data_IF_599554994932
#
_entry.id   IF_599554994932
#
_cell.length_a   1.000
_cell.length_b   1.000
_cell.length_c   1.000
_cell.angle_alpha   90.00
_cell.angle_beta   90.00
_cell.angle_gamma   90.00
#
_symmetry.space_group_name_H-M   'P 1'
#
loop_
_entity.id
_entity.type
_entity.pdbx_description
1 polymer ?
#
# COMPACT_ATOMS: atom_id res chain seq x y z
N UNK A 1 -9.32 -19.87 -15.70
CA UNK A 1 -7.80 -21.02 -15.74
C UNK A 1 -6.87 -19.73 -15.70
N UNK A 2 -6.59 -18.80 -15.94
CA UNK A 2 -5.63 -17.71 -15.90
C UNK A 2 -5.77 -17.19 -14.46
N UNK A 3 -6.57 -16.86 -14.23
CA UNK A 3 -7.55 -15.90 -12.90
C UNK A 3 -6.91 -16.98 -11.68
N UNK A 4 -7.46 -17.94 -11.96
CA UNK A 4 -6.98 -19.34 -10.96
C UNK A 4 -5.75 -19.22 -10.75
N UNK A 5 -4.96 -19.82 -11.86
CA UNK A 5 -3.17 -19.97 -12.13
C UNK A 5 -2.39 -18.49 -11.16
N UNK A 6 -3.01 -16.62 -11.34
CA UNK A 6 -2.63 -16.05 -10.90
C UNK A 6 -3.03 -16.02 -9.38
N UNK A 7 -3.88 -16.15 -8.62
CA UNK A 7 -4.95 -15.98 -7.72
C UNK A 7 -3.78 -17.34 -6.76
N UNK A 8 -3.34 -18.23 -7.42
CA UNK A 8 -2.89 -19.53 -6.55
C UNK A 8 -1.45 -18.74 -6.05
N UNK A 9 -0.78 -18.23 -7.61
CA UNK A 9 0.79 -18.00 -8.04
C UNK A 9 0.91 -16.64 -6.54
N UNK A 10 -0.01 -15.25 -6.49
CA UNK A 10 -0.04 -14.34 -5.18
C UNK A 10 -0.35 -15.28 -4.15
N UNK A 11 -0.98 -16.15 -3.73
CA UNK A 11 -1.18 -17.16 -2.65
C UNK A 11 0.10 -17.48 -1.89
N UNK A 12 0.52 -18.25 -2.91
CA UNK A 12 2.06 -18.78 -2.58
C UNK A 12 3.16 -18.01 -2.91
N UNK A 13 3.35 -17.00 -3.43
CA UNK A 13 4.31 -15.85 -3.28
C UNK A 13 3.95 -15.43 -2.07
N UNK A 14 2.94 -15.03 -1.30
CA UNK A 14 2.72 -14.22 -0.33
C UNK A 14 2.93 -15.27 0.87
N UNK A 15 2.72 -16.23 0.74
CA UNK A 15 3.15 -17.62 2.27
C UNK A 15 4.80 -17.49 2.04
N UNK A 16 5.35 -17.85 1.12
CA UNK A 16 7.00 -17.80 0.49
C UNK A 16 7.34 -16.67 1.70
N UNK A 17 6.77 -15.65 0.81
CA UNK A 17 7.64 -13.92 1.47
C UNK A 17 7.42 -13.82 2.50
N UNK A 18 6.13 -14.17 3.13
CA UNK A 18 5.78 -13.66 5.12
C UNK A 18 6.92 -15.05 5.88
N UNK A 19 6.70 -16.37 5.49
CA UNK A 19 7.36 -17.32 6.07
C UNK A 19 8.95 -17.39 6.54
N UNK A 20 9.37 -17.47 4.90
CA UNK A 20 10.36 -17.46 4.46
C UNK A 20 11.66 -16.71 5.15
N UNK A 21 11.25 -15.25 5.56
CA UNK A 21 11.54 -14.24 6.35
C UNK A 21 11.51 -14.07 7.68
N UNK A 22 10.27 -14.65 8.15
CA UNK A 22 9.91 -14.58 9.10
C UNK A 22 9.37 -15.94 9.88
N UNK A 23 9.58 -16.43 11.00
CA UNK A 23 9.32 -17.66 11.84
C UNK A 23 9.58 -18.20 13.02
N UNK A 24 8.78 -18.91 13.80
CA UNK A 24 9.55 -19.45 15.11
C UNK A 24 10.04 -20.80 14.73
N UNK A 25 10.65 -21.45 15.29
CA UNK A 25 11.31 -22.86 15.08
C UNK A 25 12.09 -23.39 16.31
N UNK A 26 11.57 -24.26 17.10
CA UNK A 26 12.34 -24.97 18.20
C UNK A 26 12.55 -23.76 19.62
N UNK A 27 11.54 -22.59 19.51
CA UNK A 27 11.92 -21.97 20.09
C UNK A 27 12.56 -20.26 20.13
N UNK A 28 12.90 -20.97 19.28
CA UNK A 28 14.42 -19.19 18.58
C UNK A 28 13.17 -18.71 17.36
N UNK A 29 13.21 -17.57 17.53
CA UNK A 29 12.96 -16.17 16.13
C UNK A 29 13.72 -16.21 15.07
N UNK A 30 13.55 -16.61 13.70
CA UNK A 30 14.32 -16.60 12.97
C UNK A 30 13.98 -15.15 12.09
N UNK A 31 14.83 -14.59 11.98
CA UNK A 31 14.50 -13.40 11.09
C UNK A 31 15.58 -12.92 9.78
N UNK A 32 14.76 -12.87 8.56
CA UNK A 32 16.15 -13.47 7.00
C UNK A 32 16.16 -11.78 7.59
N UNK A 33 17.70 -12.03 6.70
CA UNK A 33 19.04 -11.31 6.84
C UNK A 33 18.52 -9.61 5.83
N UNK A 34 17.58 -9.97 5.00
CA UNK A 34 17.49 -8.75 4.41
C UNK A 34 16.57 -7.76 4.98
N UNK A 35 16.00 -8.36 6.76
CA UNK A 35 14.50 -7.47 6.61
C UNK A 35 14.97 -6.75 8.46
N UNK A 36 16.22 -7.49 8.49
CA UNK A 36 16.75 -8.04 10.48
C UNK A 36 16.24 -6.14 10.65
N UNK A 37 16.97 -5.41 10.12
CA UNK A 37 17.04 -4.00 10.27
C UNK A 37 15.70 -3.57 10.70
N UNK A 38 15.15 -3.37 9.44
CA UNK A 38 13.75 -3.34 9.80
C UNK A 38 12.55 -3.97 11.19
N UNK A 39 12.93 -4.96 11.12
CA UNK A 39 12.09 -5.79 11.89
C UNK A 39 12.83 -5.60 13.51
N UNK A 40 13.94 -5.27 13.56
CA UNK A 40 14.48 -4.85 14.70
C UNK A 40 13.64 -3.77 15.33
N UNK A 41 12.71 -2.71 15.24
CA UNK A 41 12.17 -1.83 15.87
C UNK A 41 10.63 -2.19 15.74
N UNK A 42 10.45 -3.14 14.40
CA UNK A 42 8.73 -3.40 14.87
C UNK A 42 8.32 -4.49 15.64
N UNK A 43 9.32 -5.57 15.52
CA UNK A 43 9.18 -6.63 16.70
C UNK A 43 9.43 -6.25 18.22
N UNK A 44 10.32 -4.92 18.36
CA UNK A 44 10.22 -4.19 19.65
C UNK A 44 8.41 -3.12 19.90
N UNK A 45 8.18 -2.95 18.85
CA UNK A 45 7.26 -2.08 19.13
C UNK A 45 6.13 -3.37 19.28
N UNK A 46 6.22 -4.31 18.84
CA UNK A 46 4.88 -5.49 19.01
C UNK A 46 4.71 -5.64 20.19
N UNK A 47 6.27 -6.43 20.94
CA UNK A 47 6.11 -6.51 22.32
C UNK A 47 6.30 -5.60 23.15
N UNK A 48 6.31 -4.37 23.03
CA UNK A 48 5.92 -3.57 23.99
C UNK A 48 4.61 -3.30 23.99
N UNK A 49 3.45 -3.50 23.04
CA UNK A 49 1.70 -3.56 23.30
C UNK A 49 1.58 -4.62 23.59
N UNK A 50 2.74 -5.96 22.91
CA UNK A 50 1.71 -7.21 23.83
C UNK A 50 2.07 -7.94 25.06
N UNK A 51 3.39 -7.37 25.68
CA UNK A 51 3.52 -7.92 26.41
C UNK A 51 3.78 -6.96 28.02
N UNK A 52 4.10 -5.45 27.23
CA UNK A 52 4.55 -3.82 27.76
C UNK A 52 2.72 -3.67 27.98
N UNK A 53 2.82 -2.13 28.53
CA UNK A 53 1.92 -1.42 28.79
C UNK A 53 2.16 0.03 27.90
N UNK A 54 2.32 -0.29 26.65
CA UNK A 54 2.78 0.96 25.68
C UNK A 54 1.28 1.61 25.01
N UNK A 55 0.39 1.51 26.02
CA UNK A 55 -0.54 2.68 25.49
C UNK A 55 -1.08 4.08 26.75
N UNK A 56 -0.57 5.14 26.62
CA UNK A 56 -0.64 6.01 25.30
C UNK A 56 0.79 5.79 24.96
N UNK A 57 1.06 5.72 23.32
CA UNK A 57 2.68 5.34 22.96
C UNK A 57 3.43 5.32 23.08
N UNK A 58 4.59 5.28 23.05
CA UNK A 58 6.02 5.48 23.04
C UNK A 58 6.88 4.66 22.35
N UNK A 59 7.75 5.29 22.10
CA UNK A 59 9.22 4.55 21.40
C UNK A 59 10.13 3.64 22.47
N UNK A 60 10.16 2.36 22.08
CA UNK A 60 10.44 1.56 22.77
C UNK A 60 12.29 1.97 23.33
N UNK A 61 12.81 2.13 21.91
CA UNK A 61 13.96 2.69 22.21
C UNK A 61 14.33 3.96 22.66
N UNK A 62 13.70 5.05 22.64
CA UNK A 62 13.68 6.44 22.96
C UNK A 62 12.73 6.66 24.28
N UNK A 63 12.94 6.27 24.93
CA UNK A 63 12.11 6.61 26.01
C UNK A 63 11.52 8.27 26.12
N UNK A 64 10.56 8.39 26.63
CA UNK A 64 9.51 9.79 26.75
C UNK A 64 8.93 10.30 25.66
N UNK A 65 9.37 9.72 24.80
CA UNK A 65 8.97 10.67 22.77
C UNK A 65 7.83 9.37 22.70
N UNK A 66 6.69 10.21 22.05
CA UNK A 66 5.76 9.79 21.51
C UNK A 66 5.95 9.15 20.13
N UNK A 67 5.44 7.72 19.62
CA UNK A 67 6.05 7.55 18.10
C UNK A 67 5.17 8.07 17.20
N UNK A 68 6.05 8.90 15.91
CA UNK A 68 5.63 9.65 15.02
C UNK A 68 5.58 8.81 13.76
N UNK A 69 6.07 7.48 13.55
CA UNK A 69 5.85 6.85 12.76
C UNK A 69 4.67 5.90 13.08
N UNK A 70 4.04 5.17 11.79
CA UNK A 70 3.14 4.74 11.36
C UNK A 70 2.91 2.99 12.39
N UNK A 71 2.24 2.97 13.91
CA UNK A 71 2.63 1.74 14.49
C UNK A 71 1.21 1.16 14.71
N UNK A 72 0.42 1.39 14.05
CA UNK A 72 -0.99 1.15 14.16
C UNK A 72 -1.21 -0.84 13.68
N UNK A 73 -0.34 -0.62 12.84
CA UNK A 73 0.01 -2.23 12.29
C UNK A 73 0.51 -2.91 13.58
N UNK A 74 1.24 -2.52 14.08
CA UNK A 74 2.38 -3.33 14.72
C UNK A 74 1.47 -3.41 16.11
N UNK A 75 0.63 -2.43 16.27
CA UNK A 75 -0.53 -2.53 17.67
C UNK A 75 -1.33 -3.54 16.96
N UNK A 76 -2.23 -3.80 16.15
CA UNK A 76 -2.67 -4.70 16.00
C UNK A 76 -2.27 -6.54 15.88
N UNK A 77 -0.74 -6.55 15.33
CA UNK A 77 -0.23 -7.22 15.50
C UNK A 77 0.05 -7.87 17.00
N UNK A 78 0.62 -6.84 18.19
CA UNK A 78 0.59 -6.87 19.74
C UNK A 78 -0.37 -7.41 19.75
N UNK A 79 -1.72 -6.58 19.43
CA UNK A 79 -3.13 -7.22 20.10
C UNK A 79 -3.26 -8.30 19.59
N UNK A 80 -3.04 -9.16 18.76
CA UNK A 80 -2.93 -10.64 18.27
C UNK A 80 -2.33 -11.63 18.90
N UNK A 81 -1.27 -10.88 19.22
CA UNK A 81 0.30 -12.02 20.61
C UNK A 81 -0.63 -11.63 21.53
N UNK A 82 -1.01 -10.48 22.40
CA UNK A 82 -1.92 -10.83 23.30
C UNK A 82 -2.51 -11.61 24.31
N UNK A 83 -3.49 -11.89 22.73
CA UNK A 83 -4.60 -13.04 22.62
C UNK A 83 -4.11 -14.10 22.31
N UNK A 84 -2.81 -14.70 22.80
CA UNK A 84 -2.46 -15.86 22.44
C UNK A 84 -1.75 -16.08 21.27
N UNK A 85 -1.94 -15.43 19.88
CA UNK A 85 -1.37 -15.89 18.99
C UNK A 85 0.29 -15.95 19.15
N UNK A 86 1.00 -17.22 18.23
CA UNK A 86 2.26 -16.93 18.55
C UNK A 86 2.84 -15.58 17.40
N UNK A 87 4.05 -15.20 17.63
CA UNK A 87 4.25 -13.86 17.02
C UNK A 87 4.03 -14.03 15.56
N UNK A 88 4.58 -15.20 14.93
CA UNK A 88 5.04 -15.54 13.45
C UNK A 88 3.28 -15.36 12.80
N UNK A 89 2.66 -16.12 13.60
CA UNK A 89 1.58 -16.28 12.92
C UNK A 89 0.58 -14.86 12.85
N UNK A 90 1.07 -14.01 13.99
CA UNK A 90 0.19 -13.08 14.30
C UNK A 90 0.72 -11.66 13.61
N UNK A 91 1.95 -11.54 12.86
CA UNK A 91 2.37 -11.10 12.16
C UNK A 91 2.23 -11.62 11.00
N UNK A 92 2.28 -12.29 10.84
CA UNK A 92 2.44 -13.05 8.94
C UNK A 92 1.26 -13.12 8.49
N UNK A 93 0.05 -13.38 9.09
CA UNK A 93 -0.68 -13.64 8.73
C UNK A 93 -1.69 -12.49 8.19
N UNK A 94 -1.83 -11.40 9.01
CA UNK A 94 -2.21 -10.27 8.49
C UNK A 94 -1.73 -9.50 7.21
N UNK A 95 0.08 -9.50 7.39
CA UNK A 95 0.55 -9.31 6.11
C UNK A 95 0.33 -10.12 5.18
N UNK A 96 0.28 -11.50 5.16
CA UNK A 96 -0.37 -12.34 3.79
C UNK A 96 -1.13 -11.55 2.85
N UNK A 97 -2.55 -11.50 4.10
CA UNK A 97 -4.02 -11.23 3.87
C UNK A 97 -4.06 -10.01 2.83
N UNK A 98 -2.72 -8.52 3.76
CA UNK A 98 -2.98 -7.55 3.00
C UNK A 98 -2.67 -7.21 1.70
N UNK A 99 -1.22 -8.29 2.04
CA UNK A 99 -0.36 -8.91 0.23
C UNK A 99 -1.14 -9.46 -0.86
N UNK A 100 -2.22 -9.98 -0.40
CA UNK A 100 -2.99 -10.84 -1.02
C UNK A 100 -3.92 -9.89 -1.91
N UNK A 101 -4.71 -9.29 -0.66
CA UNK A 101 -5.78 -8.02 -1.05
C UNK A 101 -5.52 -6.77 -2.19
N UNK A 102 -4.11 -6.35 -1.83
CA UNK A 102 -3.48 -5.86 -2.06
C UNK A 102 -3.55 -5.68 -3.78
N UNK A 103 -3.14 -7.16 -4.30
CA UNK A 103 -2.59 -7.64 -5.50
C UNK A 103 -4.28 -7.83 -6.42
N UNK A 104 -4.86 -8.37 -5.85
CA UNK A 104 -6.63 -8.52 -6.10
C UNK A 104 -7.30 -7.53 -6.15
N UNK A 105 -6.99 -6.58 -5.36
CA UNK A 105 -7.44 -4.75 -6.12
C UNK A 105 -6.94 -4.56 -6.71
N UNK A 106 -5.54 -4.31 -7.33
CA UNK A 106 -5.13 -4.06 -8.18
C UNK A 106 -5.67 -4.38 -9.71
N UNK A 107 -5.45 -6.22 -9.42
CA UNK A 107 -5.97 -6.48 -10.87
C UNK A 107 -7.36 -6.19 -10.85
N UNK A 108 -8.17 -5.91 -9.95
CA UNK A 108 -9.70 -5.47 -10.37
C UNK A 108 -9.72 -4.03 -10.78
N UNK A 109 -8.82 -3.30 -10.38
CA UNK A 109 -8.70 -1.85 -10.92
C UNK A 109 -8.42 -1.72 -12.52
N UNK A 110 -7.06 -2.25 -12.38
CA UNK A 110 -6.54 -2.60 -14.14
C UNK A 110 -7.74 -3.27 -14.78
N UNK A 111 -8.30 -4.07 -14.63
CA UNK A 111 -9.27 -4.86 -15.20
C UNK A 111 -10.73 -3.88 -15.10
N UNK A 112 -10.85 -2.96 -14.61
CA UNK A 112 -12.15 -2.23 -14.25
C UNK A 112 -11.63 -0.61 -15.59
N UNK A 113 -10.68 -0.43 -15.17
CA UNK A 113 -9.85 0.62 -16.14
C UNK A 113 -10.07 0.18 -17.53
N UNK A 114 -9.49 -0.93 -17.89
CA UNK A 114 -9.20 -1.55 -19.16
C UNK A 114 -10.55 -2.44 -19.57
N UNK A 115 -11.24 -3.09 -19.39
CA UNK A 115 -12.06 -4.34 -19.67
C UNK A 115 -11.35 -5.34 -19.69
N UNK A 116 -10.23 -5.54 -19.39
CA UNK A 116 -9.54 -6.89 -20.36
C UNK A 116 -8.44 -7.17 -19.18
N UNK A 117 -8.92 -8.81 -19.15
CA UNK A 117 -8.39 -9.46 -17.81
C UNK A 117 -6.47 -9.66 -18.11
N UNK A 118 -6.11 -9.85 -19.42
CA UNK A 118 -5.00 -9.48 -19.64
C UNK A 118 -4.17 -8.26 -18.98
N UNK A 119 -4.62 -7.38 -18.84
CA UNK A 119 -4.14 -6.23 -18.46
C UNK A 119 -4.34 -5.98 -17.22
N UNK A 120 -5.10 -7.08 -16.24
CA UNK A 120 -5.23 -7.16 -15.02
C UNK A 120 -4.13 -8.24 -14.72
N UNK A 121 -3.86 -9.19 -15.27
CA UNK A 121 -2.73 -10.19 -15.13
C UNK A 121 -1.26 -10.02 -15.25
N UNK A 122 -1.17 -8.60 -16.09
CA UNK A 122 0.19 -7.86 -16.60
C UNK A 122 0.27 -7.04 -15.06
N UNK A 123 -0.99 -5.90 -14.82
CA UNK A 123 -0.81 -5.31 -13.93
C UNK A 123 0.04 -6.00 -12.27
N UNK A 124 -1.01 -6.84 -12.23
CA UNK A 124 -0.16 -7.89 -10.73
C UNK A 124 1.50 -8.68 -10.92
N UNK A 125 1.49 -8.72 -12.62
CA UNK A 125 2.66 -9.82 -12.90
C UNK A 125 4.00 -7.86 -12.84
N UNK A 126 3.45 -6.60 -13.28
CA UNK A 126 4.59 -5.82 -13.15
C UNK A 126 4.71 -5.09 -11.80
N UNK A 127 3.92 -5.42 -11.05
CA UNK A 127 3.56 -5.21 -9.72
C UNK A 127 4.41 -5.44 -8.63
N UNK A 128 4.43 -7.15 -8.94
CA UNK A 128 5.47 -8.12 -8.16
C UNK A 128 7.16 -7.84 -8.47
N UNK A 129 7.52 -7.09 -9.94
CA UNK A 129 8.49 -7.20 -10.23
C UNK A 129 9.49 -5.96 -9.68
N UNK A 130 10.21 -5.42 -10.35
CA UNK A 130 11.07 -3.92 -9.90
C UNK A 130 10.91 -3.66 -11.56
N UNK A 131 10.34 -2.20 -11.02
CA UNK A 131 10.70 -1.74 -12.44
C UNK A 131 11.88 -1.11 -12.88
N UNK A 132 12.40 -2.13 -12.89
CA UNK A 132 14.29 -1.53 -13.40
C UNK A 132 14.46 -3.00 -14.82
N UNK A 133 15.50 -1.95 -15.37
CA UNK A 133 16.44 -2.66 -16.59
C UNK A 133 17.57 -3.93 -15.89
N UNK A 134 17.64 -3.90 -14.58
CA UNK A 134 18.81 -4.40 -13.97
C UNK A 134 18.86 -5.61 -14.15
N UNK A 135 17.92 -6.69 -14.15
CA UNK A 135 17.42 -7.73 -14.53
C UNK A 135 18.44 -8.06 -16.14
N UNK A 136 17.95 -7.42 -16.72
CA UNK A 136 18.59 -8.09 -18.60
C UNK A 136 20.00 -7.20 -18.38
N UNK A 137 20.35 -6.45 -18.20
CA UNK A 137 21.40 -6.17 -18.03
C UNK A 137 22.34 -6.90 -17.50
N UNK A 138 22.09 -7.58 -15.92
CA UNK A 138 22.73 -8.83 -15.25
C UNK A 138 22.29 -9.67 -16.44
N UNK A 139 22.09 -10.15 -17.05
CA UNK A 139 21.77 -11.35 -17.75
C UNK A 139 22.64 -11.04 -18.92
N UNK A 140 23.20 -9.78 -19.70
CA UNK A 140 23.51 -9.88 -20.57
C UNK A 140 25.14 -9.28 -20.26
N UNK A 141 25.17 -9.28 -18.92
CA UNK A 141 26.66 -9.29 -18.33
C UNK A 141 27.18 -10.48 -17.60
N UNK A 142 26.42 -11.91 -18.07
CA UNK A 142 26.70 -13.35 -17.66
C UNK A 142 27.86 -13.91 -18.53
N UNK A 143 28.72 -14.81 -18.11
CA UNK A 143 30.12 -15.18 -18.72
C UNK A 143 29.18 -16.33 -20.14
N UNK A 144 30.22 -16.07 -20.93
CA UNK A 144 29.60 -17.27 -21.99
C UNK A 144 29.73 -18.87 -21.40
N UNK A 145 28.35 -19.66 -21.21
CA UNK A 145 28.70 -20.73 -21.15
C UNK A 145 27.63 -21.00 -19.34
N UNK A 146 27.52 -19.88 -18.78
CA UNK A 146 26.64 -19.69 -17.78
C UNK A 146 25.37 -19.95 -17.57
N UNK A 147 24.54 -20.82 -17.29
CA UNK A 147 23.23 -20.86 -17.13
C UNK A 147 22.43 -20.20 -16.39
N UNK A 148 21.37 -19.18 -17.01
CA UNK A 148 20.51 -18.33 -16.89
C UNK A 148 19.62 -18.17 -15.33
N UNK A 149 19.69 -19.80 -15.57
CA UNK A 149 19.04 -20.46 -13.87
C UNK A 149 19.68 -20.81 -13.34
N UNK A 150 21.07 -20.84 -13.48
CA UNK A 150 22.14 -21.01 -12.71
C UNK A 150 22.88 -19.69 -11.88
N UNK A 151 22.74 -18.94 -12.64
CA UNK A 151 23.01 -17.73 -12.04
C UNK A 151 21.48 -16.84 -11.26
N UNK A 152 20.74 -17.06 -11.30
CA UNK A 152 19.90 -16.40 -10.69
C UNK A 152 19.40 -17.61 -9.18
N UNK A 153 19.64 -18.44 -9.31
CA UNK A 153 19.49 -19.63 -8.15
C UNK A 153 20.74 -19.18 -7.31
N UNK A 154 22.03 -18.98 -7.76
CA UNK A 154 22.97 -18.50 -6.60
C UNK A 154 23.09 -16.88 -6.49
N UNK A 155 22.43 -16.16 -6.98
CA UNK A 155 22.52 -14.74 -6.75
C UNK A 155 22.06 -14.56 -5.09
N UNK A 156 22.85 -14.34 -4.66
CA UNK A 156 22.47 -13.83 -2.77
C UNK A 156 22.08 -12.14 -2.63
N UNK A 157 22.59 -11.61 -3.47
CA UNK A 157 22.59 -9.98 -3.67
C UNK A 157 21.42 -9.07 -4.73
N UNK A 158 21.20 -7.98 -4.15
CA UNK A 158 20.40 -7.29 -5.10
C UNK A 158 21.34 -6.90 -5.99
N UNK A 159 20.59 -7.06 -7.21
CA UNK A 159 21.01 -6.47 -8.76
C UNK A 159 21.06 -5.06 -8.67
N UNK A 160 21.93 -4.05 -9.54
CA UNK A 160 21.90 -2.71 -9.39
C UNK A 160 22.81 -2.17 -10.29
N UNK A 161 22.12 -1.34 -11.38
CA UNK A 161 23.06 -1.10 -12.57
C UNK A 161 23.31 0.75 -11.80
N UNK A 162 21.97 1.26 -11.49
CA UNK A 162 22.05 2.80 -11.06
C UNK A 162 22.58 3.21 -9.31
N UNK A 163 22.75 4.24 -9.19
CA UNK A 163 23.38 4.70 -7.61
C UNK A 163 21.85 4.09 -6.90
N UNK A 164 22.53 3.65 -5.65
CA UNK A 164 21.45 3.12 -4.34
C UNK A 164 19.97 2.47 -5.04
N UNK A 165 20.37 1.86 -6.12
CA UNK A 165 19.56 0.82 -6.43
C UNK A 165 19.77 -0.66 -6.10
N UNK A 166 20.88 -1.00 -5.25
CA UNK A 166 21.29 -2.04 -4.90
C UNK A 166 19.86 -2.12 -3.09
N UNK A 167 19.51 -0.97 -2.29
CA UNK A 167 18.94 -0.44 -1.39
C UNK A 167 17.38 -1.53 -1.55
N UNK A 168 17.30 -1.79 -3.04
CA UNK A 168 15.82 -2.81 -2.89
C UNK A 168 14.36 -2.06 -2.69
N UNK A 169 14.90 -0.58 -2.79
CA UNK A 169 13.11 0.02 -3.67
C UNK A 169 12.82 -0.71 -4.47
N UNK A 170 11.64 0.22 -4.18
CA UNK A 170 9.97 -0.86 -5.07
C UNK A 170 10.79 -1.83 -5.94
N UNK A 171 11.16 -3.30 -4.98
CA UNK A 171 10.75 -4.74 -5.26
C UNK A 171 9.84 -5.51 -3.95
N UNK A 172 10.02 -6.95 -4.36
CA UNK A 172 9.33 -7.58 -3.21
C UNK A 172 9.82 -7.41 -1.88
N UNK A 173 11.19 -7.05 -1.83
CA UNK A 173 11.29 -7.00 -0.39
C UNK A 173 10.81 -5.92 0.55
N UNK A 174 10.17 -4.91 -0.37
CA UNK A 174 9.95 -3.90 0.44
C UNK A 174 8.24 -4.10 1.10
N UNK A 175 7.38 -5.13 0.64
CA UNK A 175 6.68 -6.30 1.32
C UNK A 175 6.74 -6.81 2.63
N UNK A 176 8.30 -7.25 2.31
CA UNK A 176 8.75 -7.83 3.90
C UNK A 176 9.30 -7.22 4.59
N UNK A 177 10.08 -5.79 4.75
CA UNK A 177 10.79 -5.11 5.32
C UNK A 177 9.51 -4.09 5.90
N UNK A 178 8.34 -3.74 5.17
CA UNK A 178 7.35 -3.33 5.65
C UNK A 178 5.94 -3.59 5.43
N UNK A 179 6.23 -4.70 5.97
CA UNK A 179 4.60 -5.73 6.33
C UNK A 179 3.73 -4.76 6.16
N UNK A 180 3.17 -3.52 6.91
CA UNK A 180 2.14 -2.67 6.84
C UNK A 180 1.84 -1.80 5.12
N UNK A 181 2.91 -2.00 4.02
CA UNK A 181 2.81 -1.32 2.46
C UNK A 181 1.72 -2.21 2.64
N UNK A 182 1.08 -2.94 2.43
CA UNK A 182 0.68 -3.92 1.06
C UNK A 182 -1.20 -3.37 2.31
N UNK A 183 -0.82 -3.48 3.39
CA UNK A 183 -2.43 -2.96 3.40
C UNK A 183 -2.62 -1.55 3.42
N UNK A 184 -1.88 -0.78 3.60
CA UNK A 184 -1.94 0.94 3.40
C UNK A 184 -2.55 1.00 1.72
N UNK A 185 -1.82 0.13 0.67
CA UNK A 185 -1.84 -0.30 -1.05
C UNK A 185 -3.28 -0.68 -1.20
N UNK A 186 -3.56 -1.68 -0.69
CA UNK A 186 -5.00 -2.65 -0.52
C UNK A 186 -6.35 -1.06 -0.38
N UNK A 187 -6.16 -0.60 1.07
CA UNK A 187 -6.86 0.72 1.44
C UNK A 187 -6.91 1.16 -0.10
N UNK A 188 -5.62 2.21 -0.19
CA UNK A 188 -5.94 2.60 -1.41
C UNK A 188 -6.71 2.47 -2.20
N UNK A 189 -6.26 1.36 -2.79
CA UNK A 189 -6.84 0.51 -4.27
C UNK A 189 -8.10 0.51 -4.08
N UNK A 190 -9.08 -0.17 -3.10
CA UNK A 190 -10.27 0.33 -2.89
C UNK A 190 -11.07 1.41 -2.91
N UNK A 191 -10.28 2.45 -2.35
CA UNK A 191 -10.77 3.45 -2.08
C UNK A 191 -11.00 4.66 -3.60
N UNK A 192 -9.72 3.86 -4.29
CA UNK A 192 -9.83 4.54 -6.10
C UNK A 192 -11.05 4.11 -6.49
N UNK A 193 -11.09 2.45 -6.83
CA UNK A 193 -12.31 2.13 -6.77
C UNK A 193 -13.74 2.57 -6.65
N UNK A 194 -13.89 2.19 -5.73
CA UNK A 194 -14.92 3.38 -5.18
C UNK A 194 -15.51 4.33 -5.61
N UNK A 195 -14.49 5.19 -6.37
CA UNK A 195 -14.70 6.71 -6.90
C UNK A 195 -14.69 6.86 -8.34
N UNK A 196 -14.20 5.44 -9.00
CA UNK A 196 -13.36 5.42 -9.96
C UNK A 196 -15.19 5.26 -11.10
N UNK A 197 -16.63 4.85 -11.11
CA UNK A 197 -17.92 4.93 -11.77
C UNK A 197 -18.22 6.54 -11.89
N UNK A 198 -17.19 7.59 -11.00
CA UNK A 198 -17.42 9.01 -10.98
C UNK A 198 -16.53 9.32 -12.39
N UNK A 199 -15.62 9.18 -12.26
CA UNK A 199 -14.66 9.00 -13.61
C UNK A 199 -15.64 8.33 -14.81
N UNK A 200 -15.81 7.51 -14.89
CA UNK A 200 -17.03 6.93 -15.92
C UNK A 200 -18.36 7.87 -16.42
N UNK A 201 -18.83 8.37 -15.49
CA UNK A 201 -19.71 9.30 -15.72
C UNK A 201 -19.58 10.42 -16.25
N UNK A 202 -18.21 11.00 -15.91
CA UNK A 202 -17.86 12.35 -16.48
C UNK A 202 -17.83 11.67 -18.23
N UNK A 203 -17.06 10.59 -18.02
CA UNK A 203 -16.26 10.30 -19.62
C UNK A 203 -17.93 10.26 -20.72
N UNK A 204 -18.58 9.40 -20.19
CA UNK A 204 -19.78 9.16 -21.02
C UNK A 204 -20.63 9.94 -21.58
N UNK A 205 -20.24 11.22 -20.51
CA UNK A 205 -21.29 12.33 -20.91
C UNK A 205 -20.12 13.86 -22.23
N UNK A 206 -19.34 13.13 -21.42
CA UNK A 206 -17.92 13.85 -22.45
C UNK A 206 -17.81 13.19 -24.13
N UNK A 207 -18.13 11.99 -24.24
CA UNK A 207 -17.81 11.30 -25.29
C UNK A 207 -18.85 11.12 -26.65
N UNK A 208 -20.00 12.13 -26.15
CA UNK A 208 -20.66 12.45 -27.03
C UNK A 208 -20.40 13.25 -28.26
N UNK A 209 -20.54 13.05 -29.81
CA UNK A 209 -19.78 13.30 -30.90
C UNK A 209 -19.70 14.96 -30.80
N UNK A 210 -18.59 15.93 -30.43
CA UNK A 210 -18.14 16.44 -30.86
C UNK A 210 -18.15 18.27 -30.68
N UNK A 211 -17.92 18.72 -29.99
CA UNK A 211 -18.13 20.08 -30.17
C UNK A 211 -16.98 20.53 -28.79
N UNK A 212 -16.10 21.48 -29.62
CA UNK A 212 -14.87 21.94 -28.63
C UNK A 212 -14.79 21.67 -27.38
N UNK A 213 -13.40 21.74 -27.00
CA UNK A 213 -12.36 22.16 -25.80
C UNK A 213 -13.17 23.13 -24.83
N UNK A 214 -13.77 23.78 -25.26
CA UNK A 214 -14.56 25.16 -24.27
C UNK A 214 -15.33 24.16 -23.95
N UNK A 215 -16.05 23.75 -24.66
CA UNK A 215 -17.77 23.09 -24.21
C UNK A 215 -17.69 21.55 -23.48
N UNK A 216 -16.23 20.97 -23.82
CA UNK A 216 -16.10 20.02 -22.75
C UNK A 216 -15.60 20.52 -21.12
N UNK A 217 -14.44 22.04 -21.32
CA UNK A 217 -14.38 22.55 -20.37
C UNK A 217 -15.43 23.22 -19.43
N UNK A 218 -16.16 23.25 -19.94
CA UNK A 218 -17.97 24.18 -19.18
C UNK A 218 -18.64 22.91 -18.73
N UNK A 219 -19.10 21.47 -19.80
CA UNK A 219 -19.57 20.48 -18.95
C UNK A 219 -18.68 19.90 -17.48
N UNK A 220 -17.12 19.66 -17.58
CA UNK A 220 -16.43 19.50 -16.83
C UNK A 220 -16.49 20.25 -15.80
N UNK A 221 -16.18 21.59 -15.84
CA UNK A 221 -16.44 22.64 -14.64
C UNK A 221 -17.05 23.37 -13.83
N UNK A 222 -18.16 23.51 -14.99
CA UNK A 222 -18.91 25.04 -14.92
C UNK A 222 -20.44 24.63 -14.61
N UNK A 223 -21.04 23.38 -14.43
CA UNK A 223 -22.59 22.44 -14.44
C UNK A 223 -22.47 22.39 -13.33
N UNK A 224 -23.50 22.26 -12.69
CA UNK A 224 -24.41 21.98 -11.51
C UNK A 224 -24.19 20.34 -10.68
N UNK A 225 -24.17 19.73 -12.22
CA UNK A 225 -24.43 18.50 -11.46
C UNK A 225 -22.90 17.95 -11.09
N UNK A 226 -22.17 18.06 -11.99
CA UNK A 226 -20.64 17.76 -12.05
C UNK A 226 -19.71 18.40 -10.75
N UNK A 227 -20.34 19.39 -10.05
CA UNK A 227 -20.22 19.72 -8.44
C UNK A 227 -20.90 19.31 -7.31
N UNK A 228 -22.94 18.65 -7.94
CA UNK A 228 -23.15 17.94 -7.14
C UNK A 228 -22.78 16.71 -6.52
N UNK A 229 -23.71 16.34 -5.47
CA UNK A 229 -23.55 14.81 -4.68
C UNK A 229 -24.45 14.12 -5.06
N UNK A 230 -24.40 12.92 -5.81
CA UNK A 230 -25.18 11.76 -5.87
C UNK A 230 -25.22 10.72 -4.63
N UNK A 231 -24.04 10.37 -4.29
CA UNK A 231 -24.48 9.68 -2.88
C UNK A 231 -23.07 10.37 -1.51
N UNK A 232 -24.00 10.32 -0.10
CA UNK A 232 -22.88 10.94 0.78
C UNK A 232 -22.38 9.59 1.25
N UNK A 233 -23.18 8.29 1.24
CA UNK A 233 -22.44 7.34 2.32
C UNK A 233 -21.26 6.93 1.25
N UNK A 234 -21.08 7.08 0.30
CA UNK A 234 -19.58 6.27 -0.14
C UNK A 234 -18.60 6.88 0.22
N UNK A 235 -18.36 8.63 -0.26
CA UNK A 235 -17.74 9.77 0.22
C UNK A 235 -16.98 9.60 1.50
N UNK A 236 -18.36 9.30 2.31
CA UNK A 236 -18.72 9.64 4.09
C UNK A 236 -17.53 8.08 4.32
N UNK A 237 -18.01 7.08 3.87
CA UNK A 237 -17.49 5.68 4.29
C UNK A 237 -15.91 5.72 3.98
N UNK A 238 -15.35 6.02 2.73
CA UNK A 238 -14.32 5.79 1.91
C UNK A 238 -13.12 7.42 2.84
N UNK A 239 -13.65 8.21 2.93
CA UNK A 239 -13.14 8.90 3.96
C UNK A 239 -12.84 8.98 5.65
N UNK A 240 -13.84 7.88 5.75
CA UNK A 240 -13.43 7.76 7.10
C UNK A 240 -12.48 6.01 7.22
N UNK A 241 -12.36 5.18 6.10
CA UNK A 241 -11.43 4.36 5.72
C UNK A 241 -10.23 4.93 5.70
N UNK A 242 -9.97 5.75 4.92
CA UNK A 242 -8.61 6.40 4.46
C UNK A 242 -8.38 7.31 5.46
N UNK A 243 -9.28 8.18 6.37
CA UNK A 243 -8.52 8.84 7.46
C UNK A 243 -8.11 7.84 8.56
N UNK A 244 -8.52 6.60 8.69
CA UNK A 244 -8.34 5.79 10.09
C UNK A 244 -7.32 4.96 9.23
N UNK A 245 -6.75 5.29 8.27
CA UNK A 245 -5.17 4.64 7.61
C UNK A 245 -3.75 5.33 7.87
N UNK A 246 -3.92 6.88 8.94
CA UNK A 246 -3.17 7.84 9.00
C UNK A 246 -1.48 7.02 10.12
N UNK A 247 -2.11 6.34 10.92
CA UNK A 247 -1.13 5.27 11.81
C UNK A 247 -1.00 3.92 11.58
N UNK A 248 -1.25 3.53 10.42
CA UNK A 248 -1.35 2.31 9.71
C UNK A 248 -0.05 2.51 8.60
N UNK A 249 -0.51 3.62 7.79
CA UNK A 249 0.51 4.00 6.53
C UNK A 249 0.41 5.46 5.99
N UNK A 250 1.23 6.43 6.47
CA UNK A 250 0.36 8.06 6.09
C UNK A 250 0.95 7.97 4.88
N UNK A 251 2.05 7.80 4.05
CA UNK A 251 2.44 7.64 2.93
C UNK A 251 1.39 7.15 1.67
N UNK A 252 0.57 6.36 2.03
CA UNK A 252 -0.60 5.92 1.40
C UNK A 252 -1.96 6.51 1.16
N UNK A 253 -2.11 7.36 2.76
CA UNK A 253 -3.25 8.17 2.56
C UNK A 253 -2.88 10.13 2.06
N UNK A 254 -1.88 10.08 2.04
CA UNK A 254 -1.21 10.87 1.30
C UNK A 254 -1.26 11.05 -0.57
N UNK A 255 -0.79 9.71 -0.87
CA UNK A 255 -0.95 8.87 -2.35
C UNK A 255 -2.16 8.75 -2.37
N UNK A 256 -2.86 8.13 -1.98
CA UNK A 256 -4.42 8.45 -2.65
C UNK A 256 -4.94 10.05 -2.56
N UNK A 257 -4.60 10.62 -1.61
CA UNK A 257 -5.60 11.55 -1.75
C UNK A 257 -4.89 12.44 -3.05
N UNK A 258 -3.65 12.46 -2.98
CA UNK A 258 -2.77 13.07 -4.74
C UNK A 258 -3.98 12.35 -6.11
N UNK A 259 -3.87 11.13 -5.91
CA UNK A 259 -4.60 10.46 -6.99
C UNK A 259 -5.83 10.35 -6.93
N UNK A 260 -6.61 10.83 -5.74
CA UNK A 260 -8.22 11.13 -6.14
C UNK A 260 -8.24 12.52 -6.45
N UNK A 261 -7.46 13.45 -5.98
CA UNK A 261 -7.66 15.25 -6.63
C UNK A 261 -7.35 15.02 -7.79
N UNK A 262 -6.37 14.06 -8.94
CA UNK A 262 -6.05 14.32 -10.19
C UNK A 262 -7.53 13.28 -10.81
N UNK A 263 -7.98 12.62 -10.41
CA UNK A 263 -9.14 11.93 -10.30
C UNK A 263 -10.67 12.67 -10.58
N UNK A 264 -10.79 14.04 -9.44
CA UNK A 264 -11.52 14.52 -9.55
C UNK A 264 -11.96 15.82 -10.30
N UNK A 265 -10.92 15.62 -10.96
CA UNK A 265 -10.64 17.13 -11.60
C UNK A 265 -11.59 16.68 -13.31
N UNK A 266 -11.38 15.52 -13.62
CA UNK A 266 -11.86 14.84 -14.77
C UNK A 266 -13.31 14.32 -14.04
N UNK A 267 -13.85 13.71 -13.05
CA UNK A 267 -15.09 12.83 -12.69
C UNK A 267 -15.94 13.64 -12.39
N UNK A 268 -17.37 13.19 -12.25
CA UNK A 268 -18.67 13.76 -11.77
C UNK A 268 -18.49 14.05 -10.43
N UNK A 269 -19.81 14.78 -9.84
CA UNK A 269 -20.13 14.86 -8.17
C UNK A 269 -18.99 15.44 -7.08
N UNK A 270 -18.05 16.18 -7.93
CA UNK A 270 -16.93 16.38 -7.02
C UNK A 270 -16.97 16.99 -5.77
N UNK A 271 -18.05 17.28 -5.79
CA UNK A 271 -18.21 17.41 -4.05
C UNK A 271 -18.06 16.02 -2.87
N UNK A 272 -18.46 14.90 -3.79
CA UNK A 272 -17.93 13.55 -3.28
C UNK A 272 -16.67 13.60 -2.70
N UNK A 273 -15.62 13.96 -3.63
CA UNK A 273 -13.73 13.93 -3.14
C UNK A 273 -13.62 14.72 -2.79
N UNK A 274 -14.12 15.99 -2.59
CA UNK A 274 -13.96 16.90 -1.69
C UNK A 274 -14.48 16.47 -0.05
N UNK A 275 -15.69 16.05 -0.08
CA UNK A 275 -16.43 15.55 1.01
C UNK A 275 -15.56 14.45 1.83
N UNK A 276 -14.93 13.26 1.08
CA UNK A 276 -13.81 12.14 1.56
C UNK A 276 -12.63 12.80 2.05
N UNK A 277 -12.24 13.93 1.20
CA UNK A 277 -11.19 14.77 1.29
C UNK A 277 -10.76 15.01 3.12
N UNK A 278 -11.97 15.91 3.36
CA UNK A 278 -12.23 16.96 4.77
C UNK A 278 -11.91 15.83 5.70
N UNK A 279 -13.01 14.64 5.44
CA UNK A 279 -13.35 13.91 6.10
C UNK A 279 -11.94 13.13 6.87
N UNK A 280 -11.14 12.58 6.13
CA UNK A 280 -9.60 11.93 6.06
C UNK A 280 -8.67 13.08 6.50
N UNK A 281 -8.46 13.94 6.06
CA UNK A 281 -7.88 15.34 6.83
C UNK A 281 -8.16 15.51 7.79
N UNK A 282 -9.56 15.72 8.53
CA UNK A 282 -10.02 15.75 10.21
C UNK A 282 -9.75 14.99 10.85
N UNK A 283 -9.66 13.06 10.31
CA UNK A 283 -9.67 12.11 11.10
C UNK A 283 -8.01 11.74 11.06
N UNK A 284 -7.44 12.48 10.33
CA UNK A 284 -5.48 12.16 10.39
C UNK A 284 -5.03 13.47 11.65
N UNK A 285 -5.60 14.33 11.12
CA UNK A 285 -5.70 15.79 12.62
C UNK A 285 -5.81 15.10 13.25
N UNK A 286 -7.18 14.55 13.72
CA UNK A 286 -7.99 14.17 15.19
C UNK A 286 -6.85 13.02 15.74
N UNK A 287 -6.50 11.98 15.39
CA UNK A 287 -5.44 10.86 16.03
C UNK A 287 -4.03 11.87 15.61
N UNK A 288 -3.64 12.65 14.77
CA UNK A 288 -2.06 13.16 15.20
C UNK A 288 -2.39 13.95 16.18
N UNK A 289 -3.53 14.66 16.98
CA UNK A 289 -3.46 15.18 18.26
C UNK A 289 -3.77 14.39 19.51
N UNK A 290 -4.19 13.30 19.33
CA UNK A 290 -4.36 12.05 20.09
C UNK A 290 -3.43 11.20 20.35
N UNK A 291 -2.60 10.81 19.27
CA UNK A 291 -1.04 10.28 19.49
C UNK A 291 -0.14 10.39 19.86
N UNK A 292 0.20 12.00 19.58
CA UNK A 292 1.09 12.83 19.25
C UNK A 292 1.35 14.22 20.21
N UNK A 293 2.32 14.54 20.48
CA UNK A 293 2.54 15.53 21.25
C UNK A 293 3.32 16.62 20.32
N UNK A 294 2.76 17.58 19.85
CA UNK A 294 3.40 18.50 18.95
C UNK A 294 2.92 18.20 17.09
N UNK A 295 3.57 18.62 16.33
CA UNK A 295 3.48 17.88 14.96
C UNK A 295 4.36 17.26 14.61
N UNK A 296 3.66 15.94 13.81
CA UNK A 296 4.98 14.76 13.25
C UNK A 296 5.64 15.62 12.13
N UNK A 297 5.42 17.17 11.86
CA UNK A 297 6.62 17.76 10.58
C UNK A 297 6.51 18.97 11.18
N UNK A 298 8.24 19.43 11.89
CA UNK A 298 8.63 20.58 12.00
C UNK A 298 9.56 20.66 10.80
N UNK A 299 8.94 21.90 10.44
CA UNK A 299 10.10 22.92 8.96
C UNK A 299 11.31 23.58 10.13
N UNK A 300 12.46 22.23 10.18
CA UNK A 300 13.32 23.64 10.84
C UNK A 300 13.65 24.08 9.56
N UNK A 301 13.65 24.87 9.43
CA UNK A 301 14.61 25.74 7.86
C UNK A 301 15.52 26.85 9.00
#
# INVERSE_FOLDING_TARGET
MAEQCLLVGIIVLAFLLMWATFFVKDSKLYIGFSVFSDFSPHIGMIRSFSYGNNFPTSYSHYAGEDIKYHFMFQFMVGNLEYLGLRIDYAFNLPSMLSFISAFLLLYLLALKITGKVGAGCLACLFFAFRSSKTLFTYLAGLPSGTGVLQALAENTAFLSDTPKEDWGLWNLNVYCNQRHLAFGLAVMFLVILLLLPRVYEMHEKVDTPLRLCIDSMKQIFFTKDAWSIADYRTPIAAGILLGSLSFFHGAAVIGCLLVLFIAAIVAEHRLEFALLAAITIGMAYLQTNFFMKGSAVSFDF
#
